data_IF_066402142047
#
_entry.id   IF_066402142047
#
_cell.length_a   1.000
_cell.length_b   1.000
_cell.length_c   1.000
_cell.angle_alpha   90.00
_cell.angle_beta   90.00
_cell.angle_gamma   90.00
#
_symmetry.space_group_name_H-M   'P 1'
#
loop_
_entity.id
_entity.type
_entity.pdbx_description
1 polymer ?
#
# COMPACT_ATOMS: atom_id res chain seq x y z
N UNK A 1 -4.63 17.51 -61.15
CA UNK A 1 -3.42 17.80 -61.09
C UNK A 1 -4.18 19.88 -60.95
N UNK A 2 -3.35 20.39 -60.01
CA UNK A 2 -3.57 22.13 -59.84
C UNK A 2 -5.03 22.37 -58.88
N UNK A 3 -4.31 22.46 -57.58
CA UNK A 3 -4.77 23.71 -56.83
C UNK A 3 -3.64 24.87 -56.79
N UNK A 4 -3.86 25.82 -56.39
CA UNK A 4 -5.11 27.21 -56.72
C UNK A 4 -4.44 28.55 -57.01
N UNK A 5 -5.21 29.61 -56.76
CA UNK A 5 -4.31 30.37 -55.40
C UNK A 5 -5.13 31.37 -54.75
N UNK A 6 -5.02 31.92 -53.81
CA UNK A 6 -5.40 32.63 -52.67
C UNK A 6 -6.00 34.01 -52.90
N UNK A 7 -7.16 34.27 -52.63
CA UNK A 7 -7.12 35.83 -51.96
C UNK A 7 -7.82 36.17 -50.99
N UNK A 8 -6.81 36.57 -49.70
CA UNK A 8 -6.92 37.56 -49.20
C UNK A 8 -8.22 38.73 -49.03
N UNK A 9 -9.15 39.30 -48.09
CA UNK A 9 -9.39 40.14 -48.00
C UNK A 9 -10.30 40.80 -46.48
N UNK A 10 -10.06 41.92 -46.20
CA UNK A 10 -9.89 42.23 -44.86
C UNK A 10 -11.51 42.69 -44.01
N UNK A 11 -11.37 42.16 -42.49
CA UNK A 11 -12.49 42.82 -41.72
C UNK A 11 -11.92 43.51 -40.50
N UNK A 12 -12.31 44.93 -39.86
CA UNK A 12 -11.74 45.67 -39.30
C UNK A 12 -11.75 45.18 -37.63
N UNK A 13 -10.86 45.97 -37.13
CA UNK A 13 -10.56 46.17 -35.51
C UNK A 13 -11.92 46.95 -35.22
N UNK A 14 -12.26 46.73 -33.95
CA UNK A 14 -12.77 47.18 -32.71
C UNK A 14 -13.11 46.50 -31.52
N UNK A 15 -13.04 46.83 -30.14
CA UNK A 15 -12.40 48.12 -29.27
C UNK A 15 -12.25 47.28 -28.10
N UNK A 16 -11.09 47.74 -27.50
CA UNK A 16 -10.87 47.80 -25.86
C UNK A 16 -11.99 48.54 -25.03
N UNK A 17 -12.60 48.53 -23.67
CA UNK A 17 -12.56 49.73 -22.73
C UNK A 17 -11.69 49.03 -21.28
N UNK A 18 -10.85 50.17 -20.97
CA UNK A 18 -9.97 50.26 -19.61
C UNK A 18 -10.79 50.73 -18.24
N UNK A 19 -9.96 50.55 -17.32
CA UNK A 19 -10.38 50.11 -15.91
C UNK A 19 -11.10 51.53 -15.44
N UNK A 20 -11.72 51.16 -14.60
CA UNK A 20 -11.93 51.99 -13.38
C UNK A 20 -12.02 51.64 -11.99
N UNK A 21 -11.77 52.13 -11.15
CA UNK A 21 -10.78 51.94 -9.59
C UNK A 21 -12.05 52.07 -8.54
N UNK A 22 -11.92 50.90 -7.39
CA UNK A 22 -12.44 51.45 -6.08
C UNK A 22 -13.59 51.81 -5.57
N UNK A 23 -14.10 50.75 -4.61
CA UNK A 23 -13.90 51.19 -3.02
C UNK A 23 -14.40 49.68 -2.47
N UNK A 24 -13.87 50.49 -0.65
CA UNK A 24 -14.03 49.20 0.21
C UNK A 24 -15.89 49.65 0.89
N UNK A 25 -16.45 48.33 1.09
CA UNK A 25 -16.94 48.40 2.48
C UNK A 25 -17.41 46.99 3.17
N UNK A 26 -17.37 46.46 4.38
CA UNK A 26 -17.22 45.56 5.29
C UNK A 26 -18.93 44.69 5.29
N UNK A 27 -18.61 43.49 5.14
CA UNK A 27 -19.72 43.36 6.34
C UNK A 27 -19.34 42.00 7.15
N UNK A 28 -19.38 42.01 8.78
CA UNK A 28 -18.90 40.70 9.73
C UNK A 28 -20.30 40.00 9.63
N UNK A 29 -20.28 38.72 9.67
CA UNK A 29 -21.37 38.14 10.37
C UNK A 29 -20.36 36.71 10.23
N UNK A 30 -19.94 35.45 11.60
CA UNK A 30 -19.75 35.57 12.79
C UNK A 30 -20.75 34.68 13.16
N UNK A 31 -19.83 32.99 13.21
CA UNK A 31 -19.69 32.12 14.04
C UNK A 31 -21.05 31.32 14.02
N UNK A 32 -20.95 29.80 14.58
CA UNK A 32 -20.41 29.09 15.31
C UNK A 32 -20.75 27.41 14.64
N UNK A 33 -19.59 26.60 14.97
CA UNK A 33 -19.81 25.09 15.62
C UNK A 33 -18.26 24.73 16.67
N UNK A 34 -18.25 24.35 17.51
CA UNK A 34 -18.19 23.99 18.45
C UNK A 34 -17.14 22.55 18.27
N UNK A 35 -15.57 22.93 18.91
CA UNK A 35 -14.70 22.19 19.75
C UNK A 35 -15.03 20.54 19.56
N UNK A 36 -14.36 19.82 18.97
CA UNK A 36 -14.32 18.36 19.67
C UNK A 36 -12.81 18.12 19.56
N UNK A 37 -12.24 17.50 20.34
CA UNK A 37 -10.52 17.54 20.62
C UNK A 37 -9.65 17.18 19.78
N UNK A 38 -8.75 17.26 19.59
CA UNK A 38 -7.32 16.56 18.60
C UNK A 38 -6.48 17.44 19.59
N UNK A 39 -6.09 16.04 20.37
CA UNK A 39 -4.84 16.48 21.84
C UNK A 39 -3.71 17.28 20.99
N UNK A 40 -3.01 18.58 21.68
CA UNK A 40 -2.18 19.34 21.68
C UNK A 40 -1.00 19.21 20.58
N UNK A 41 -1.18 20.12 20.11
CA UNK A 41 0.30 21.06 19.55
C UNK A 41 0.96 21.83 20.49
N UNK A 42 1.72 21.40 21.03
CA UNK A 42 2.71 22.33 21.62
C UNK A 42 3.71 23.40 20.30
N UNK A 43 3.38 24.38 20.78
CA UNK A 43 4.00 25.37 19.63
C UNK A 43 4.91 26.20 21.21
N UNK A 44 5.99 25.44 20.96
CA UNK A 44 7.28 25.83 21.79
C UNK A 44 8.40 26.72 20.93
N UNK A 45 9.01 28.06 21.13
CA UNK A 45 9.56 28.66 20.77
C UNK A 45 11.08 27.63 20.97
N UNK A 46 12.05 27.98 19.72
CA UNK A 46 13.30 28.38 19.68
C UNK A 46 14.01 27.06 20.79
N UNK A 47 15.04 25.92 20.24
CA UNK A 47 15.79 24.91 20.92
C UNK A 47 15.79 23.85 20.47
N UNK A 48 17.05 23.17 20.42
CA UNK A 48 16.96 21.77 19.70
C UNK A 48 16.15 20.79 20.16
N UNK A 49 15.01 20.56 19.90
CA UNK A 49 13.83 19.38 20.71
C UNK A 49 14.40 18.43 19.42
N UNK A 50 15.47 17.62 20.56
CA UNK A 50 15.81 15.58 19.81
C UNK A 50 14.50 15.61 19.02
N UNK A 51 14.19 15.39 18.23
CA UNK A 51 12.79 14.37 17.55
C UNK A 51 12.47 13.05 18.39
N UNK A 52 11.78 13.40 19.05
CA UNK A 52 11.49 12.11 20.09
C UNK A 52 11.44 11.06 18.95
N UNK A 53 12.11 9.69 19.35
CA UNK A 53 12.38 8.43 18.49
C UNK A 53 10.31 8.07 18.08
N UNK A 54 9.86 8.08 16.86
CA UNK A 54 8.53 7.92 17.07
C UNK A 54 8.48 6.27 17.39
N UNK A 55 6.98 6.28 18.69
CA UNK A 55 6.96 4.70 18.92
C UNK A 55 5.98 4.00 18.11
N UNK A 56 5.81 2.80 18.18
CA UNK A 56 5.38 1.77 17.60
C UNK A 56 3.96 2.28 17.31
N UNK A 57 3.64 2.59 18.33
CA UNK A 57 1.38 3.01 18.17
C UNK A 57 1.71 3.89 17.53
N UNK A 58 2.78 5.20 17.60
CA UNK A 58 2.51 6.39 16.86
C UNK A 58 2.40 5.82 15.32
N UNK A 59 3.93 5.23 14.98
CA UNK A 59 3.88 4.79 13.39
C UNK A 59 2.38 3.67 12.92
N UNK A 60 1.66 3.01 14.16
CA UNK A 60 0.89 2.37 13.76
C UNK A 60 -0.30 3.03 13.16
N UNK A 61 -0.73 4.04 14.22
CA UNK A 61 -1.79 4.56 13.98
C UNK A 61 -1.82 5.92 12.53
N UNK A 62 -0.69 6.11 12.49
CA UNK A 62 -0.30 7.44 11.66
C UNK A 62 -0.26 6.55 10.36
N UNK A 63 0.22 5.84 10.05
CA UNK A 63 -0.11 4.85 8.99
C UNK A 63 -1.69 4.23 8.79
N UNK A 64 -2.20 3.85 9.65
CA UNK A 64 -3.68 3.70 9.57
C UNK A 64 -4.82 4.94 8.59
N UNK A 65 -4.25 6.07 9.55
CA UNK A 65 -4.99 7.38 9.36
C UNK A 65 -4.61 7.68 7.40
N UNK A 66 -3.12 7.68 7.30
CA UNK A 66 -2.79 8.05 5.96
C UNK A 66 -2.88 6.79 5.21
N UNK A 67 -3.33 5.26 5.44
CA UNK A 67 -3.76 3.86 4.70
C UNK A 67 -5.58 4.95 4.32
N UNK A 68 -5.95 4.93 5.01
CA UNK A 68 -7.46 5.16 5.19
C UNK A 68 -7.81 6.48 4.37
N UNK A 69 -7.32 7.52 4.21
CA UNK A 69 -7.60 9.03 4.06
C UNK A 69 -6.37 9.13 2.57
N UNK A 70 -5.84 8.51 2.40
CA UNK A 70 -4.67 8.43 0.98
C UNK A 70 -4.33 7.41 -0.09
N UNK A 71 -5.08 5.74 0.67
CA UNK A 71 -4.93 5.18 0.11
C UNK A 71 -3.35 4.41 -0.05
N UNK A 72 -2.48 4.72 0.78
CA UNK A 72 -0.95 4.36 0.89
C UNK A 72 -0.43 5.34 2.32
N UNK A 73 0.72 4.62 2.71
CA UNK A 73 1.51 5.22 3.86
C UNK A 73 2.41 5.91 3.09
N UNK A 74 3.02 6.89 4.14
CA UNK A 74 4.11 8.17 3.45
C UNK A 74 5.35 7.16 3.48
N UNK A 75 5.78 5.91 4.51
CA UNK A 75 6.97 5.18 4.15
C UNK A 75 6.39 4.89 2.72
N UNK A 76 5.71 4.18 2.09
CA UNK A 76 5.49 3.71 0.41
C UNK A 76 5.77 4.63 -0.21
N UNK A 77 4.92 5.69 -0.09
CA UNK A 77 5.08 7.15 -0.91
C UNK A 77 6.82 7.06 -0.65
N UNK A 78 7.13 7.94 -0.34
CA UNK A 78 9.13 7.75 -0.27
C UNK A 78 9.64 6.67 -1.00
N UNK A 79 8.88 5.32 -1.27
CA UNK A 79 9.88 4.97 -2.92
C UNK A 79 8.84 5.58 -3.88
N UNK A 80 7.87 6.47 -4.53
CA UNK A 80 7.31 7.17 -5.44
C UNK A 80 8.23 8.18 -6.04
N UNK A 81 8.57 7.36 -7.45
CA UNK A 81 9.26 8.83 -8.07
C UNK A 81 7.85 9.45 -9.16
N UNK A 82 7.18 10.60 -9.03
CA UNK A 82 6.14 11.23 -9.43
C UNK A 82 6.42 10.86 -11.31
N UNK A 83 5.23 10.35 -11.84
CA UNK A 83 5.41 10.14 -13.16
C UNK A 83 6.08 8.57 -13.60
N UNK A 84 6.81 8.02 -13.22
CA UNK A 84 7.99 7.17 -12.88
C UNK A 84 7.16 5.84 -12.74
N UNK A 85 6.88 5.92 -11.39
CA UNK A 85 5.83 5.01 -10.76
C UNK A 85 4.61 4.79 -11.45
N UNK A 86 4.07 5.56 -12.06
CA UNK A 86 2.61 4.92 -12.73
C UNK A 86 2.68 5.00 -14.30
N UNK A 87 3.88 4.98 -14.67
CA UNK A 87 4.27 4.86 -15.91
C UNK A 87 4.53 3.23 -15.58
N UNK A 88 4.76 3.03 -15.02
CA UNK A 88 5.79 1.38 -14.49
C UNK A 88 4.25 0.72 -14.25
N UNK A 89 3.27 1.03 -13.37
CA UNK A 89 2.13 0.52 -13.01
C UNK A 89 1.33 -0.13 -14.49
N UNK A 90 1.44 1.15 -14.94
CA UNK A 90 0.10 0.91 -16.39
C UNK A 90 1.01 0.11 -17.33
N UNK A 91 2.48 -0.36 -17.73
CA UNK A 91 3.60 -0.90 -18.50
C UNK A 91 3.79 -2.37 -17.85
N UNK A 92 4.00 -2.42 -16.87
CA UNK A 92 4.65 -3.68 -16.32
C UNK A 92 3.72 -4.53 -15.12
N UNK A 93 3.88 -5.66 -15.75
CA UNK A 93 2.86 -7.24 -14.93
C UNK A 93 3.86 -7.49 -13.84
N UNK A 94 4.06 -7.32 -12.78
CA UNK A 94 4.71 -7.97 -11.19
C UNK A 94 4.38 -9.30 -11.67
N UNK A 95 4.88 -10.50 -12.56
CA UNK A 95 5.44 -11.63 -12.52
C UNK A 95 6.59 -11.95 -12.15
N UNK A 96 6.67 -13.03 -11.02
CA UNK A 96 7.31 -13.62 -10.15
C UNK A 96 9.19 -13.41 -10.75
N UNK A 97 9.52 -13.05 -10.22
CA UNK A 97 11.01 -12.53 -9.49
C UNK A 97 12.05 -12.93 -10.42
N UNK A 98 11.69 -12.89 -12.08
CA UNK A 98 12.95 -13.51 -13.04
C UNK A 98 13.06 -12.41 -14.05
N UNK A 99 12.16 -10.92 -14.24
CA UNK A 99 12.86 -10.05 -15.26
C UNK A 99 14.15 -9.17 -15.13
N UNK A 100 14.89 -9.38 -15.90
CA UNK A 100 15.64 -8.16 -15.99
C UNK A 100 15.37 -6.73 -16.90
N UNK A 101 16.54 -6.25 -16.53
CA UNK A 101 16.33 -4.82 -17.20
C UNK A 101 15.44 -4.68 -18.63
N UNK A 102 16.52 -5.94 -19.09
CA UNK A 102 15.74 -5.69 -20.88
C UNK A 102 14.69 -6.27 -21.48
N UNK A 103 14.03 -7.25 -20.46
CA UNK A 103 12.67 -7.59 -20.74
C UNK A 103 11.60 -7.13 -19.66
N UNK A 104 11.95 -6.13 -18.82
CA UNK A 104 10.99 -5.21 -17.81
C UNK A 104 11.28 -3.84 -19.08
N UNK A 105 11.66 -3.53 -19.98
CA UNK A 105 11.84 -2.84 -21.13
C UNK A 105 10.93 -3.01 -22.27
N UNK A 106 10.67 -4.52 -22.52
CA UNK A 106 10.62 -4.37 -23.79
C UNK A 106 9.02 -5.00 -23.41
N UNK A 107 8.78 -5.80 -22.13
CA UNK A 107 7.11 -5.51 -21.72
C UNK A 107 6.86 -4.49 -21.49
N UNK A 108 7.51 -3.18 -21.28
CA UNK A 108 7.00 -1.60 -21.04
C UNK A 108 6.83 -1.53 -22.38
N UNK A 109 7.45 -1.59 -23.35
CA UNK A 109 7.13 -0.88 -25.00
C UNK A 109 5.99 -1.88 -25.44
N UNK A 110 5.80 -2.81 -25.09
CA UNK A 110 4.97 -4.17 -25.67
C UNK A 110 3.38 -3.58 -24.58
N UNK A 111 3.42 -3.61 -23.64
CA UNK A 111 1.94 -2.92 -23.11
C UNK A 111 1.75 -1.42 -23.22
N UNK A 112 3.17 -0.57 -23.55
CA UNK A 112 2.43 0.53 -23.88
C UNK A 112 1.47 0.72 -25.52
N UNK A 113 1.88 -0.14 -26.12
CA UNK A 113 1.17 -0.09 -27.60
C UNK A 113 -0.22 -1.32 -27.45
N UNK A 114 -0.33 -2.56 -26.87
CA UNK A 114 -1.51 -3.18 -26.40
C UNK A 114 -1.77 -3.21 -25.44
N UNK A 115 -1.57 -2.46 -24.13
CA UNK A 115 -2.45 -2.54 -23.29
C UNK A 115 -1.89 -3.58 -21.82
N UNK A 116 -1.70 -3.40 -20.33
CA UNK A 116 -1.42 -4.16 -19.95
C UNK A 116 -2.59 -5.40 -19.46
N UNK A 117 -2.17 -6.93 -19.34
CA UNK A 117 -2.87 -7.70 -18.85
C UNK A 117 -3.61 -6.85 -17.63
N UNK A 118 -5.27 -7.53 -17.19
CA UNK A 118 -5.20 -6.76 -16.20
C UNK A 118 -4.80 -7.86 -14.78
N UNK A 119 -4.53 -6.92 -13.85
CA UNK A 119 -4.10 -8.26 -12.49
C UNK A 119 -5.38 -8.08 -11.88
N UNK A 120 -5.58 -8.99 -10.79
CA UNK A 120 -6.53 -9.41 -9.75
C UNK A 120 -6.73 -8.41 -8.84
N UNK A 121 -7.86 -7.55 -8.47
CA UNK A 121 -7.68 -6.54 -7.51
C UNK A 121 -6.83 -6.47 -6.58
N UNK A 122 -6.90 -7.44 -5.74
CA UNK A 122 -5.51 -7.44 -4.69
C UNK A 122 -4.06 -7.54 -4.85
N UNK A 123 -3.95 -8.31 -6.23
CA UNK A 123 -2.64 -8.21 -6.67
C UNK A 123 -2.30 -6.77 -7.26
N UNK A 124 -3.17 -6.15 -8.00
CA UNK A 124 -3.04 -4.44 -8.37
C UNK A 124 -2.57 -3.53 -7.19
N UNK A 125 -3.55 -4.14 -5.93
CA UNK A 125 -3.48 -3.14 -4.66
C UNK A 125 -1.81 -3.07 -4.37
N UNK A 126 -1.77 -4.72 -4.60
CA UNK A 126 -0.18 -4.93 -3.97
C UNK A 126 1.25 -4.41 -5.04
N UNK A 127 0.96 -4.38 -5.83
CA UNK A 127 2.01 -3.59 -6.75
C UNK A 127 1.57 -2.25 -6.62
N UNK A 128 0.64 -1.44 -6.32
CA UNK A 128 0.23 -0.38 -6.08
C UNK A 128 1.33 0.05 -5.12
N UNK A 129 0.78 -0.36 -4.07
CA UNK A 129 1.65 -0.19 -2.47
C UNK A 129 2.78 -0.39 -2.72
N UNK A 130 3.93 -1.22 -3.49
CA UNK A 130 5.43 -1.35 -3.58
C UNK A 130 5.41 0.10 -4.49
N UNK A 131 4.74 0.14 -5.33
CA UNK A 131 5.05 1.52 -5.77
C UNK A 131 4.81 2.65 -5.40
N UNK A 132 4.38 2.83 -4.41
CA UNK A 132 3.96 4.06 -3.29
C UNK A 132 2.76 4.81 -3.85
N UNK A 133 1.87 4.03 -4.73
CA UNK A 133 1.11 4.53 -5.14
C UNK A 133 -0.58 3.93 -4.50
N UNK A 134 -1.49 4.97 -4.05
CA UNK A 134 -2.83 4.82 -3.39
C UNK A 134 -3.68 3.62 -3.81
N UNK A 135 -3.71 2.45 -3.23
CA UNK A 135 -4.42 1.52 -3.36
C UNK A 135 -5.97 1.63 -3.84
N UNK A 136 -6.62 0.67 -4.49
CA UNK A 136 -8.06 1.02 -5.18
C UNK A 136 -8.75 0.16 -4.37
N UNK A 137 -8.88 -1.01 -3.84
CA UNK A 137 -9.92 -2.02 -3.07
C UNK A 137 -9.95 -2.14 -1.84
N UNK A 138 -9.64 -1.52 -0.78
CA UNK A 138 -8.95 -1.89 0.36
C UNK A 138 -8.21 -3.09 0.69
N UNK A 139 -7.71 -3.63 -0.18
CA UNK A 139 -6.79 -4.92 0.10
C UNK A 139 -6.23 -5.01 1.34
N UNK A 140 -5.42 -4.00 1.74
CA UNK A 140 -4.58 -4.21 2.60
C UNK A 140 -4.95 -2.76 4.25
N UNK A 141 -4.57 -3.08 5.21
CA UNK A 141 -5.26 -2.42 6.61
C UNK A 141 -3.92 -2.42 7.30
N UNK A 142 -3.84 -1.81 8.47
CA UNK A 142 -2.34 -1.97 9.16
C UNK A 142 -2.93 -2.87 10.10
N UNK A 143 -1.76 -3.99 10.81
CA UNK A 143 -1.97 -5.15 11.90
C UNK A 143 -1.80 -3.89 12.82
N UNK A 144 -2.80 -5.08 13.97
CA UNK A 144 -2.69 -4.83 15.51
C UNK A 144 -1.42 -5.34 15.65
N UNK A 145 -0.76 -5.94 15.33
CA UNK A 145 0.41 -6.90 15.96
C UNK A 145 1.34 -6.70 15.27
N UNK A 146 2.72 -7.48 15.90
CA UNK A 146 3.81 -7.05 14.92
C UNK A 146 4.10 -8.80 15.68
N UNK A 147 5.17 -9.36 14.57
CA UNK A 147 5.65 -10.73 15.36
C UNK A 147 6.56 -10.17 16.59
N UNK A 148 6.43 -11.27 17.65
CA UNK A 148 7.35 -11.46 18.56
C UNK A 148 8.62 -11.68 18.34
N UNK A 149 8.89 -12.09 17.53
CA UNK A 149 10.55 -12.08 16.78
C UNK A 149 11.54 -11.04 15.96
N UNK A 150 10.29 -9.76 15.64
CA UNK A 150 11.01 -8.81 15.18
C UNK A 150 11.82 -8.24 16.39
N UNK A 151 13.05 -7.55 15.78
CA UNK A 151 13.75 -6.54 16.25
C UNK A 151 13.54 -5.40 15.95
N UNK A 152 12.68 -5.02 14.33
CA UNK A 152 12.55 -3.74 14.26
C UNK A 152 11.22 -3.32 15.00
N UNK A 153 11.38 -1.78 15.57
CA UNK A 153 9.83 -1.22 15.69
C UNK A 153 9.42 -0.49 14.23
N UNK A 154 8.47 -0.83 13.67
CA UNK A 154 7.70 -0.80 12.86
C UNK A 154 6.51 -1.39 12.74
N UNK A 155 5.46 -0.60 11.96
CA UNK A 155 3.97 -1.11 12.16
C UNK A 155 4.24 -2.52 10.60
N UNK A 156 3.16 -3.14 10.21
CA UNK A 156 3.00 -4.05 9.64
C UNK A 156 1.48 -3.82 8.30
N UNK A 157 1.87 -4.16 7.39
CA UNK A 157 0.46 -4.48 6.69
C UNK A 157 -0.04 -5.86 7.01
N UNK A 158 -1.55 -5.68 6.58
CA UNK A 158 -2.30 -6.95 6.77
C UNK A 158 -3.28 -6.83 5.70
N UNK A 159 -3.74 -8.14 5.16
CA UNK A 159 -4.41 -8.20 4.02
C UNK A 159 -6.23 -8.55 4.46
N UNK A 160 -6.84 -7.59 4.55
CA UNK A 160 -8.32 -7.25 5.00
C UNK A 160 -9.22 -8.63 4.73
N UNK A 161 -8.93 -9.06 3.48
CA UNK A 161 -9.42 -10.81 3.60
C UNK A 161 -8.97 -11.46 3.38
N UNK A 162 -8.11 -12.11 4.17
CA UNK A 162 -7.40 -12.80 4.02
C UNK A 162 -7.87 -14.03 5.14
N UNK A 163 -7.84 -13.57 6.26
CA UNK A 163 -8.66 -14.18 7.37
C UNK A 163 -10.00 -15.09 6.90
N UNK A 164 -10.62 -14.43 5.72
CA UNK A 164 -12.13 -15.04 5.39
C UNK A 164 -11.98 -16.02 4.56
N UNK A 165 -11.04 -16.52 4.29
CA UNK A 165 -10.47 -17.73 3.57
C UNK A 165 -10.16 -18.82 4.21
N UNK A 166 -10.18 -18.73 5.61
CA UNK A 166 -10.18 -19.95 6.31
C UNK A 166 -11.48 -20.49 7.22
N UNK A 167 -12.28 -21.01 7.26
CA UNK A 167 -13.25 -22.17 8.10
C UNK A 167 -12.36 -23.03 8.96
N UNK A 168 -12.78 -23.45 10.12
CA UNK A 168 -12.35 -24.59 10.99
C UNK A 168 -11.40 -25.54 10.01
N UNK A 169 -12.43 -25.98 8.86
CA UNK A 169 -11.12 -27.22 8.49
C UNK A 169 -10.29 -26.47 8.45
N UNK A 170 -10.12 -25.53 7.14
CA UNK A 170 -8.38 -24.13 7.13
C UNK A 170 -7.44 -24.36 7.98
N UNK A 171 -8.42 -23.75 9.39
CA UNK A 171 -7.46 -23.72 10.32
C UNK A 171 -7.01 -24.85 10.95
N UNK A 172 -7.55 -26.17 10.86
CA UNK A 172 -6.66 -27.46 10.93
C UNK A 172 -5.62 -27.74 10.11
N UNK A 173 -5.87 -27.60 8.93
CA UNK A 173 -4.62 -27.51 7.79
C UNK A 173 -4.02 -26.89 8.33
N UNK A 174 -3.78 -25.84 8.65
CA UNK A 174 -3.05 -24.80 8.77
C UNK A 174 -1.90 -25.28 9.89
N UNK A 175 -3.08 -25.65 10.95
CA UNK A 175 -1.90 -25.76 12.31
C UNK A 175 -1.44 -27.56 11.88
N UNK A 176 -1.38 -28.57 11.41
CA UNK A 176 -1.12 -29.86 10.81
C UNK A 176 -0.18 -29.14 9.71
N UNK A 177 -0.30 -28.26 8.54
CA UNK A 177 1.00 -27.90 8.14
C UNK A 177 2.37 -27.28 9.05
N UNK A 178 2.24 -26.82 10.24
CA UNK A 178 2.70 -26.35 11.18
C UNK A 178 3.55 -27.24 11.85
N UNK A 179 3.25 -28.29 12.79
CA UNK A 179 3.47 -29.17 13.17
C UNK A 179 4.71 -30.72 12.13
N UNK A 180 3.72 -30.58 11.11
CA UNK A 180 4.53 -31.37 10.06
C UNK A 180 5.81 -30.43 9.63
N UNK A 181 5.97 -29.14 9.24
CA UNK A 181 7.26 -28.36 9.30
C UNK A 181 8.11 -28.50 10.85
N UNK A 182 7.56 -28.52 11.58
CA UNK A 182 8.40 -28.75 13.22
C UNK A 182 8.68 -30.32 12.82
N UNK A 183 8.24 -31.07 12.50
CA UNK A 183 8.77 -32.47 12.67
C UNK A 183 9.89 -32.83 11.69
N UNK A 184 9.34 -32.25 10.73
CA UNK A 184 10.51 -32.29 9.37
C UNK A 184 11.31 -30.96 8.91
N UNK A 185 12.63 -30.40 10.03
CA UNK A 185 12.99 -29.16 9.28
C UNK A 185 13.13 -28.73 8.29
N UNK A 186 14.13 -30.28 7.81
CA UNK A 186 14.38 -30.21 6.48
C UNK A 186 13.50 -30.23 5.36
N UNK A 187 12.26 -30.00 5.58
CA UNK A 187 11.45 -30.12 4.40
C UNK A 187 10.94 -28.46 4.43
N UNK A 188 12.29 -28.19 3.46
CA UNK A 188 11.46 -26.82 2.55
C UNK A 188 10.90 -26.69 1.32
N UNK A 189 9.35 -27.39 1.80
CA UNK A 189 8.31 -27.18 1.11
C UNK A 189 7.47 -25.74 1.22
N UNK A 190 7.35 -24.00 0.40
CA UNK A 190 6.90 -23.49 0.42
C UNK A 190 5.76 -23.49 0.75
N UNK A 191 5.12 -22.83 1.83
CA UNK A 191 3.67 -22.26 1.65
C UNK A 191 3.28 -21.19 0.88
N UNK A 192 1.90 -21.22 0.24
CA UNK A 192 1.72 -20.74 -1.26
C UNK A 192 0.75 -19.81 -1.01
N UNK A 193 0.30 -18.83 -1.31
CA UNK A 193 -0.80 -17.61 -1.39
C UNK A 193 -1.56 -18.27 -2.40
N UNK A 194 -2.49 -19.02 -2.54
CA UNK A 194 -3.72 -19.52 -3.80
C UNK A 194 -4.49 -18.81 -3.53
N UNK A 195 -4.87 -18.23 -2.24
CA UNK A 195 -6.40 -17.24 -2.27
C UNK A 195 -6.39 -15.63 -2.75
N UNK A 196 -5.23 -14.95 -2.63
CA UNK A 196 -4.85 -13.56 -2.79
C UNK A 196 -4.34 -13.95 -3.81
N UNK A 197 -3.10 -14.80 -3.65
CA UNK A 197 -1.84 -14.21 -4.78
C UNK A 197 -1.20 -13.11 -4.53
N UNK A 198 -1.30 -12.70 -3.07
CA UNK A 198 -0.39 -11.78 -3.13
C UNK A 198 0.68 -12.12 -2.54
N UNK A 199 0.81 -13.25 -1.41
CA UNK A 199 1.80 -13.78 -0.52
C UNK A 199 2.52 -14.59 -1.30
N UNK A 200 3.76 -14.53 -1.50
CA UNK A 200 4.50 -15.24 -2.24
C UNK A 200 4.37 -16.81 -1.68
N UNK A 201 6.14 -16.64 -1.43
CA UNK A 201 6.30 -18.03 -0.13
C UNK A 201 6.26 -17.65 1.23
N UNK A 202 5.10 -17.70 1.92
CA UNK A 202 5.11 -17.03 3.49
C UNK A 202 4.97 -18.22 4.37
N UNK A 203 5.01 -17.62 5.30
CA UNK A 203 5.26 -18.59 6.87
C UNK A 203 4.24 -18.91 7.34
N UNK A 204 3.88 -19.38 8.33
CA UNK A 204 2.76 -20.00 9.51
C UNK A 204 3.96 -20.01 10.52
N UNK A 205 2.71 -19.51 11.49
CA UNK A 205 3.38 -19.73 13.13
C UNK A 205 2.31 -20.11 13.87
N UNK A 206 2.28 -20.88 15.18
CA UNK A 206 1.20 -20.87 16.28
C UNK A 206 1.84 -19.96 17.40
N UNK A 207 0.94 -19.37 18.28
CA UNK A 207 1.06 -18.91 19.16
C UNK A 207 0.13 -18.36 20.22
N UNK A 208 0.30 -17.62 21.38
CA UNK A 208 -0.80 -18.00 22.67
C UNK A 208 -0.59 -16.37 23.05
N UNK A 209 -1.08 -15.72 22.94
CA UNK A 209 -1.45 -14.42 24.03
C UNK A 209 -2.40 -14.47 25.18
N UNK A 210 -2.48 -13.43 25.55
CA UNK A 210 -3.59 -12.79 26.52
C UNK A 210 -5.31 -13.08 25.70
N UNK A 211 -5.37 -13.08 24.88
CA UNK A 211 -6.69 -13.22 23.91
C UNK A 211 -6.80 -14.39 23.40
N UNK A 212 -5.70 -15.07 23.66
CA UNK A 212 -5.56 -16.62 23.88
C UNK A 212 -5.03 -17.44 22.41
N UNK A 213 -4.92 -18.73 21.58
CA UNK A 213 -4.78 -19.22 20.47
C UNK A 213 -4.85 -18.62 19.91
N UNK A 214 -3.82 -18.50 19.17
CA UNK A 214 -3.54 -17.84 17.46
C UNK A 214 -2.27 -18.98 15.94
N UNK A 215 -2.96 -18.16 14.91
CA UNK A 215 -2.27 -18.54 14.17
C UNK A 215 -1.66 -17.35 13.16
N UNK A 216 -0.54 -16.50 13.10
CA UNK A 216 0.17 -16.03 12.85
C UNK A 216 0.71 -16.54 11.54
N UNK A 217 0.04 -15.31 10.22
CA UNK A 217 0.98 -15.25 8.81
C UNK A 217 2.07 -14.43 8.61
N UNK A 218 3.34 -14.59 8.02
CA UNK A 218 4.11 -13.68 7.44
C UNK A 218 4.21 -13.65 5.79
N UNK A 219 4.40 -12.62 5.24
CA UNK A 219 5.72 -12.51 4.44
C UNK A 219 6.00 -10.65 4.20
N UNK A 220 6.89 -11.14 3.13
CA UNK A 220 7.40 -9.94 2.90
C UNK A 220 7.41 -9.90 1.23
N UNK A 221 6.47 -8.76 1.24
CA UNK A 221 5.91 -8.47 -0.45
C UNK A 221 7.55 -7.86 -0.55
N UNK A 222 8.37 -8.40 -1.46
CA UNK A 222 9.34 -8.08 -2.19
C UNK A 222 9.21 -8.77 -3.83
N UNK A 223 9.77 -7.89 -4.57
CA UNK A 223 10.02 -8.26 -5.91
C UNK A 223 11.13 -9.14 -6.18
N UNK A 224 12.28 -9.19 -5.76
CA UNK A 224 13.85 -9.02 -5.71
C UNK A 224 14.65 -9.48 -6.96
N UNK A 225 13.99 -8.05 -7.86
CA UNK A 225 14.09 -8.26 -9.33
C UNK A 225 15.37 -7.50 -9.39
N UNK A 226 16.07 -7.30 -10.40
CA UNK A 226 16.81 -6.19 -10.69
C UNK A 226 16.87 -4.99 -10.31
N UNK A 227 15.49 -4.02 -10.46
CA UNK A 227 15.15 -2.74 -10.46
C UNK A 227 14.97 -2.54 -8.94
N UNK A 228 14.10 -3.85 -8.03
CA UNK A 228 14.60 -3.23 -6.52
C UNK A 228 16.18 -3.16 -6.15
N UNK A 229 17.15 -4.30 -6.87
CA UNK A 229 18.43 -4.31 -6.31
C UNK A 229 18.96 -3.01 -7.03
N UNK A 230 18.31 -1.85 -7.90
CA UNK A 230 19.41 -0.76 -8.25
C UNK A 230 18.42 0.41 -7.46
N UNK A 231 17.02 -0.01 -6.43
CA UNK A 231 16.81 0.85 -5.82
C UNK A 231 15.70 2.23 -6.61
N UNK A 232 15.98 1.87 -7.70
CA UNK A 232 15.53 3.00 -8.94
C UNK A 232 13.54 3.15 -8.45
N UNK A 233 13.03 2.15 -8.21
CA UNK A 233 11.25 2.13 -8.34
C UNK A 233 11.18 0.79 -6.77
N UNK A 234 9.94 1.65 -6.20
CA UNK A 234 9.13 1.27 -5.20
C UNK A 234 9.77 0.63 -3.78
N UNK A 235 9.22 0.31 -2.94
CA UNK A 235 9.63 -0.38 -1.72
C UNK A 235 9.14 -1.79 -1.20
N UNK A 236 10.02 -2.28 -0.76
CA UNK A 236 9.22 -3.79 -0.02
C UNK A 236 8.38 -3.20 1.21
N UNK A 237 7.34 -4.14 1.35
CA UNK A 237 6.65 -4.01 2.39
C UNK A 237 6.07 -5.72 3.22
N UNK A 238 6.32 -5.77 4.82
CA UNK A 238 5.85 -6.80 5.11
C UNK A 238 4.38 -6.90 5.73
N UNK A 239 3.75 -8.11 5.32
CA UNK A 239 2.71 -8.60 5.32
C UNK A 239 2.58 -9.36 6.91
N UNK A 240 1.93 -9.15 7.97
CA UNK A 240 1.29 -9.23 9.54
C UNK A 240 0.35 -9.81 9.72
N UNK A 241 -0.20 -10.99 9.96
CA UNK A 241 -1.54 -10.29 11.61
C UNK A 241 -1.68 -11.85 11.91
N UNK A 242 -2.53 -12.11 13.08
CA UNK A 242 -2.69 -13.04 13.56
C UNK A 242 -4.62 -13.10 13.12
N UNK A 243 -4.62 -14.46 13.27
CA UNK A 243 -5.84 -15.38 13.38
C UNK A 243 -6.00 -16.01 14.34
N UNK A 244 -7.11 -15.63 15.66
CA UNK A 244 -7.67 -16.35 16.78
C UNK A 244 -8.55 -17.27 16.83
N UNK A 245 -8.14 -18.44 17.19
CA UNK A 245 -9.14 -19.21 17.21
C UNK A 245 -9.53 -19.81 18.67
N UNK A 246 -10.65 -20.75 18.42
CA UNK A 246 -11.06 -21.70 19.56
C UNK A 246 -10.17 -23.15 19.44
N UNK A 247 -9.77 -23.60 20.48
CA UNK A 247 -8.94 -24.45 20.15
C UNK A 247 -9.34 -26.04 20.05
N UNK A 248 -11.02 -26.22 20.41
CA UNK A 248 -11.85 -27.30 20.49
C UNK A 248 -12.76 -27.28 19.55
N UNK A 249 -12.99 -26.21 19.09
CA UNK A 249 -13.88 -25.98 17.63
C UNK A 249 -13.09 -25.72 16.58
N UNK A 250 -12.18 -25.14 16.63
CA UNK A 250 -11.32 -24.87 15.04
C UNK A 250 -12.08 -23.47 14.53
N UNK A 251 -13.17 -22.79 15.10
CA UNK A 251 -13.80 -21.64 14.51
C UNK A 251 -12.75 -20.26 14.83
N UNK A 252 -12.43 -19.15 14.00
CA UNK A 252 -12.20 -18.04 14.08
C UNK A 252 -12.97 -17.73 15.16
N UNK A 253 -12.25 -16.56 16.44
CA UNK A 253 -12.23 -16.18 17.28
C UNK A 253 -12.23 -14.34 16.78
N UNK A 254 -13.06 -13.87 16.37
CA UNK A 254 -13.27 -12.09 16.43
C UNK A 254 -12.50 -11.48 17.53
N UNK A 255 -11.01 -10.75 17.48
CA UNK A 255 -10.87 -9.96 18.45
C UNK A 255 -11.75 -8.98 19.22
#
# INVERSE_FOLDING_TARGET
>A
MEQPPNSSENLPADEKPEKSFGSKKSNKLAKTFRAAALGAVLVGTSGDRMKEKETWTDMKERARQELKTEGVTSEQKSGNIPGVNHLINKTITPANYALNWHELREMALHNLREGRQQLRPEREDAWRLYLGLAQKHDTFGISDFKPTKSKEDKYYFKINSFPNHFDSAGIQKILSDIEFKKKYPNNKSPTFDFETAIMGEYSWSKGEDEQGPYISYYDKWDLSNPVEKIGIVGKPFEIYDRIYYDPQTFEKISP
#
